data_IF_197958105827
#
_entry.id   IF_197958105827
#
_cell.length_a   1.000
_cell.length_b   1.000
_cell.length_c   1.000
_cell.angle_alpha   90.00
_cell.angle_beta   90.00
_cell.angle_gamma   90.00
#
_symmetry.space_group_name_H-M   'P 1'
#
loop_
_entity.id
_entity.type
_entity.pdbx_description
1 polymer ?
#
# COMPACT_ATOMS: atom_id res chain seq x y z
N UNK A 1 -17.53 5.84 -32.46
CA UNK A 1 -18.30 6.49 -31.45
C UNK A 1 -18.06 7.31 -30.65
N UNK A 2 -18.63 8.52 -30.46
CA UNK A 2 -18.81 9.59 -29.78
C UNK A 2 -18.07 9.63 -28.51
N UNK A 3 -17.29 10.00 -27.77
CA UNK A 3 -16.95 9.85 -26.21
C UNK A 3 -18.31 10.41 -25.81
N UNK A 4 -18.57 9.24 -24.87
CA UNK A 4 -19.93 9.94 -24.06
C UNK A 4 -19.41 10.90 -22.90
N UNK A 5 -18.91 12.10 -23.16
CA UNK A 5 -19.22 13.21 -22.58
C UNK A 5 -20.28 13.52 -21.68
N UNK A 6 -19.90 13.12 -20.13
CA UNK A 6 -21.00 13.01 -19.27
C UNK A 6 -20.59 14.32 -18.97
N UNK A 7 -21.40 15.52 -19.82
CA UNK A 7 -22.01 16.61 -19.05
C UNK A 7 -22.57 16.37 -17.78
N UNK A 8 -21.63 16.75 -16.56
CA UNK A 8 -22.07 16.61 -15.80
C UNK A 8 -22.11 18.62 -15.30
N UNK A 9 -23.39 18.71 -14.72
CA UNK A 9 -24.09 19.54 -14.54
C UNK A 9 -22.33 20.61 -13.84
N UNK A 10 -22.38 21.71 -13.95
CA UNK A 10 -21.81 22.33 -13.00
C UNK A 10 -21.92 22.44 -11.70
N UNK A 11 -23.08 22.54 -11.39
CA UNK A 11 -23.71 21.84 -9.64
C UNK A 11 -23.17 20.52 -8.98
N UNK A 12 -23.05 20.21 -10.17
CA UNK A 12 -22.85 18.44 -9.67
C UNK A 12 -21.27 18.11 -9.42
N UNK A 13 -20.50 19.31 -10.11
CA UNK A 13 -19.10 19.05 -10.24
C UNK A 13 -18.67 20.11 -9.08
N UNK A 14 -19.12 21.05 -8.63
CA UNK A 14 -19.17 21.93 -7.54
C UNK A 14 -19.43 21.26 -6.26
N UNK A 15 -20.46 20.77 -6.03
CA UNK A 15 -21.23 19.48 -5.22
C UNK A 15 -20.02 18.97 -4.85
N UNK A 16 -19.41 17.89 -5.80
CA UNK A 16 -18.45 16.66 -5.87
C UNK A 16 -17.36 17.72 -5.32
N UNK A 17 -16.70 18.49 -5.49
CA UNK A 17 -15.42 19.17 -4.95
C UNK A 17 -15.49 20.00 -3.53
N UNK A 18 -16.64 20.08 -3.47
CA UNK A 18 -16.88 20.66 -2.38
C UNK A 18 -17.04 19.64 -1.34
N UNK A 19 -17.83 18.45 -1.79
CA UNK A 19 -18.19 17.25 -0.35
C UNK A 19 -16.89 16.37 -0.38
N UNK A 20 -16.19 15.93 -1.53
CA UNK A 20 -15.29 14.77 -2.01
C UNK A 20 -14.49 14.81 -0.80
N UNK A 21 -13.80 16.23 -0.13
CA UNK A 21 -13.55 16.52 0.71
C UNK A 21 -13.89 16.10 2.25
N UNK A 22 -15.01 15.96 2.10
CA UNK A 22 -15.98 16.07 3.40
C UNK A 22 -16.02 14.24 3.70
N UNK A 23 -16.63 13.66 2.07
CA UNK A 23 -16.31 12.27 2.24
C UNK A 23 -14.84 11.23 2.92
N UNK A 24 -13.83 12.00 2.74
CA UNK A 24 -12.48 11.73 3.05
C UNK A 24 -12.05 12.24 4.21
N UNK A 25 -12.19 13.38 4.84
CA UNK A 25 -11.91 13.86 6.03
C UNK A 25 -13.07 13.85 7.26
N UNK A 26 -12.46 13.29 8.42
CA UNK A 26 -13.04 12.82 9.50
C UNK A 26 -13.14 14.67 9.85
N UNK A 27 -14.24 14.69 10.79
CA UNK A 27 -14.75 15.74 11.41
C UNK A 27 -13.80 16.04 12.88
N UNK A 28 -13.63 14.59 12.89
CA UNK A 28 -12.34 14.95 13.96
C UNK A 28 -10.92 15.22 13.68
N UNK A 29 -9.96 15.86 14.70
CA UNK A 29 -9.02 16.31 14.21
C UNK A 29 -7.89 15.31 13.85
N UNK A 30 -7.10 15.82 12.68
CA UNK A 30 -6.02 14.83 12.64
C UNK A 30 -4.71 14.81 13.77
N UNK A 31 -5.02 13.79 14.34
CA UNK A 31 -3.69 14.09 15.28
C UNK A 31 -2.51 13.82 14.79
N UNK A 32 -1.42 14.44 14.84
CA UNK A 32 0.32 13.99 14.55
C UNK A 32 0.69 13.00 15.77
N UNK A 33 0.88 12.11 14.94
CA UNK A 33 1.84 11.11 16.01
C UNK A 33 3.28 11.95 15.90
N UNK A 34 3.99 11.61 17.32
CA UNK A 34 5.48 11.86 17.63
C UNK A 34 6.28 11.26 15.97
N UNK A 35 7.71 11.68 15.42
CA UNK A 35 8.41 11.30 14.78
C UNK A 35 8.65 9.58 15.32
N UNK A 36 8.64 9.27 13.96
CA UNK A 36 9.31 7.66 14.31
C UNK A 36 9.91 7.17 13.16
N UNK A 37 10.59 6.14 13.44
CA UNK A 37 11.44 5.82 12.43
C UNK A 37 10.66 4.27 11.71
N UNK A 38 10.62 4.45 10.25
CA UNK A 38 10.12 3.81 9.58
C UNK A 38 10.91 3.16 8.22
N UNK A 39 11.35 1.93 8.56
CA UNK A 39 12.04 1.05 7.49
C UNK A 39 11.18 0.34 6.39
N UNK A 40 11.20 0.83 4.97
CA UNK A 40 10.32 0.45 3.96
C UNK A 40 11.22 -1.09 3.28
N UNK A 41 10.69 -2.19 2.96
CA UNK A 41 11.44 -2.85 2.19
C UNK A 41 11.08 -2.69 0.82
N UNK A 42 11.89 -2.35 -0.31
CA UNK A 42 11.53 -2.47 -1.95
C UNK A 42 11.02 -0.95 -2.53
N UNK A 43 11.85 -0.41 -3.16
CA UNK A 43 11.58 0.98 -3.79
C UNK A 43 10.78 0.67 -4.75
N UNK A 44 10.14 -0.12 -5.03
CA UNK A 44 9.21 0.37 -6.54
C UNK A 44 8.01 1.23 -6.44
N UNK A 45 7.52 1.21 -7.10
CA UNK A 45 6.02 2.32 -7.42
C UNK A 45 5.34 2.72 -6.18
N UNK A 46 4.82 1.30 -5.29
CA UNK A 46 4.45 1.33 -4.03
C UNK A 46 5.00 2.09 -2.71
N UNK A 47 6.50 1.29 -2.87
CA UNK A 47 7.32 1.17 -1.64
C UNK A 47 7.85 2.84 -1.52
N UNK A 48 7.66 3.78 -2.69
CA UNK A 48 8.45 4.79 -3.34
C UNK A 48 7.14 5.59 -2.15
N UNK A 49 5.96 5.47 -3.32
CA UNK A 49 5.09 6.17 -2.76
C UNK A 49 4.77 6.25 -0.99
N UNK A 50 4.65 5.06 -0.57
CA UNK A 50 4.61 5.37 1.17
C UNK A 50 5.78 6.13 1.69
N UNK A 51 6.60 5.83 1.06
CA UNK A 51 7.89 6.58 1.55
C UNK A 51 7.46 8.05 1.82
N UNK A 52 7.28 8.76 0.36
CA UNK A 52 6.82 9.93 0.66
C UNK A 52 5.41 10.53 1.69
N UNK A 53 4.46 9.54 1.52
CA UNK A 53 3.16 9.40 2.30
C UNK A 53 3.66 9.62 4.06
N UNK A 54 4.50 8.81 4.51
CA UNK A 54 4.83 8.65 5.73
C UNK A 54 5.87 9.57 5.87
N UNK A 55 6.83 10.44 5.20
CA UNK A 55 7.42 11.69 5.30
C UNK A 55 6.33 12.63 5.16
N UNK A 56 5.70 12.69 4.47
CA UNK A 56 4.57 13.89 4.79
C UNK A 56 3.89 13.85 5.91
N UNK A 57 4.09 12.88 6.74
CA UNK A 57 3.39 12.58 8.20
C UNK A 57 4.36 12.92 9.38
N UNK A 58 5.70 13.26 8.63
CA UNK A 58 6.81 14.03 9.39
C UNK A 58 7.85 12.39 10.35
N UNK A 59 7.00 11.71 9.50
CA UNK A 59 8.33 10.00 9.84
C UNK A 59 9.66 10.31 9.19
N UNK A 60 10.55 9.32 9.76
CA UNK A 60 12.10 9.21 9.39
C UNK A 60 12.09 7.99 8.82
N UNK A 61 12.29 8.38 7.38
CA UNK A 61 12.06 6.98 6.51
C UNK A 61 12.89 6.37 6.17
N UNK A 62 13.56 5.01 6.04
CA UNK A 62 14.69 4.32 5.53
C UNK A 62 14.05 3.32 4.32
N UNK A 63 14.29 3.62 3.12
CA UNK A 63 13.68 2.92 1.83
C UNK A 63 14.89 1.83 1.38
N UNK A 64 14.83 1.08 1.65
CA UNK A 64 15.80 -0.09 0.99
C UNK A 64 15.42 -0.34 -0.84
N UNK A 65 16.83 -0.07 -1.56
CA UNK A 65 16.56 -0.20 -3.04
C UNK A 65 17.26 -1.21 -3.24
N UNK A 66 16.62 -1.85 -4.34
CA UNK A 66 17.36 -3.11 -4.70
C UNK A 66 18.31 -2.85 -6.19
N UNK A 67 18.06 -1.97 -6.60
CA UNK A 67 18.63 -1.84 -7.95
C UNK A 67 19.64 -0.42 -7.37
N UNK A 68 20.99 -0.84 -7.97
CA UNK A 68 22.12 0.57 -7.63
C UNK A 68 22.03 1.50 -8.43
N UNK A 69 21.30 1.57 -9.61
CA UNK A 69 21.51 2.49 -10.77
C UNK A 69 20.28 3.56 -9.80
N UNK A 70 18.83 2.72 -9.77
CA UNK A 70 17.81 3.68 -8.79
C UNK A 70 18.54 4.78 -7.35
N UNK A 71 19.07 3.40 -7.12
CA UNK A 71 19.83 4.36 -5.38
C UNK A 71 20.23 4.94 -5.55
N UNK A 72 21.37 5.33 -6.52
CA UNK A 72 21.95 6.39 -6.68
C UNK A 72 21.62 7.64 -7.24
N UNK A 73 20.20 7.60 -8.29
CA UNK A 73 19.81 8.41 -8.75
C UNK A 73 18.78 9.24 -7.59
N UNK A 74 18.13 8.24 -6.52
CA UNK A 74 17.58 8.36 -5.06
C UNK A 74 18.67 9.85 -4.76
N UNK A 75 19.70 9.35 -4.65
CA UNK A 75 20.69 9.75 -2.98
C UNK A 75 21.24 11.47 -4.17
N UNK A 76 20.86 11.47 -5.34
CA UNK A 76 21.39 12.59 -5.93
C UNK A 76 19.98 13.58 -6.39
N UNK A 77 19.40 13.26 -7.10
CA UNK A 77 18.24 13.48 -7.87
C UNK A 77 17.15 12.98 -7.19
N UNK A 78 17.02 12.45 -5.70
CA UNK A 78 15.30 12.25 -4.82
C UNK A 78 14.46 12.08 -5.79
N UNK A 79 14.87 11.21 -6.67
CA UNK A 79 13.33 11.13 -7.89
C UNK A 79 13.31 9.23 -7.62
N UNK A 80 12.86 8.81 -7.94
CA UNK A 80 12.28 7.44 -8.71
C UNK A 80 11.70 7.41 -10.30
N UNK A 81 12.79 7.71 -10.89
CA UNK A 81 12.88 7.58 -12.32
C UNK A 81 12.43 6.42 -12.82
N UNK A 82 12.18 5.28 -12.57
CA UNK A 82 12.10 3.65 -13.24
C UNK A 82 10.81 3.44 -13.01
N UNK A 83 9.95 3.67 -11.80
CA UNK A 83 9.12 3.58 -10.97
C UNK A 83 7.88 4.19 -10.56
N UNK A 84 8.17 5.29 -10.39
CA UNK A 84 7.45 6.53 -9.88
C UNK A 84 8.03 7.99 -10.61
N UNK A 85 8.20 8.12 -11.89
CA UNK A 85 8.42 9.19 -12.58
C UNK A 85 7.56 10.41 -12.21
N UNK A 86 8.51 11.64 -11.84
CA UNK A 86 7.58 12.81 -11.57
C UNK A 86 6.81 13.36 -10.09
N UNK A 87 7.78 12.45 -9.06
CA UNK A 87 7.24 12.76 -8.16
C UNK A 87 9.04 12.94 -7.37
N UNK A 88 8.89 13.65 -6.27
CA UNK A 88 10.61 14.00 -5.58
C UNK A 88 9.73 13.32 -4.00
N UNK A 89 10.98 12.70 -3.50
CA UNK A 89 10.70 12.06 -2.49
C UNK A 89 11.28 13.17 -1.17
N UNK A 90 10.79 13.21 -0.22
CA UNK A 90 11.10 14.61 1.02
C UNK A 90 12.56 14.05 1.18
N UNK A 91 13.42 15.09 2.14
CA UNK A 91 15.01 14.98 2.60
C UNK A 91 14.96 13.81 3.50
N UNK A 92 13.86 13.61 4.28
CA UNK A 92 13.24 12.55 5.45
C UNK A 92 13.25 11.37 4.97
N UNK A 93 13.32 10.80 3.78
CA UNK A 93 13.13 9.48 3.22
C UNK A 93 14.88 9.29 2.89
N UNK A 94 15.74 8.11 3.54
CA UNK A 94 17.06 7.70 3.56
C UNK A 94 16.88 6.69 2.31
N UNK A 95 17.32 6.66 1.72
CA UNK A 95 17.56 5.58 0.18
C UNK A 95 18.42 4.51 1.00
N UNK A 96 18.84 3.46 1.03
CA UNK A 96 19.70 2.67 1.49
C UNK A 96 19.81 1.32 0.70
N UNK A 97 20.95 0.45 0.60
CA UNK A 97 21.14 -0.94 -0.29
C UNK A 97 20.95 -2.07 1.09
N UNK A 98 21.49 -1.01 2.64
CA UNK A 98 21.51 -2.64 3.23
C UNK A 98 20.19 -2.70 4.18
N UNK A 99 20.08 -4.13 4.25
CA UNK A 99 18.68 -4.54 5.01
C UNK A 99 18.97 -4.27 6.31
N UNK A 100 20.21 -4.07 6.83
CA UNK A 100 20.29 -4.03 8.22
C UNK A 100 19.76 -2.67 8.81
N UNK A 101 20.17 -1.57 7.94
CA UNK A 101 20.03 -0.19 8.10
C UNK A 101 18.42 0.08 8.13
N UNK A 102 18.02 -0.59 7.07
CA UNK A 102 16.21 -0.46 6.86
C UNK A 102 15.73 -1.12 7.62
N UNK A 103 16.11 -2.19 8.40
CA UNK A 103 15.16 -3.08 9.46
C UNK A 103 15.50 -2.73 10.87
N UNK A 104 16.75 -2.48 11.57
CA UNK A 104 17.16 -1.76 13.14
C UNK A 104 16.92 -1.22 13.23
N UNK A 105 16.04 -1.03 14.58
CA UNK A 105 15.54 0.36 15.37
C UNK A 105 15.22 0.95 14.52
N UNK A 106 13.81 0.12 13.98
CA UNK A 106 12.67 0.63 13.20
C UNK A 106 11.19 0.40 14.16
N UNK A 107 10.41 1.41 14.46
CA UNK A 107 9.20 1.33 15.10
C UNK A 107 8.10 0.55 14.23
N UNK A 108 8.23 0.55 12.59
CA UNK A 108 7.44 -0.28 11.50
C UNK A 108 8.58 -0.46 10.90
N UNK A 109 8.37 -1.99 10.11
CA UNK A 109 9.11 -2.35 8.99
C UNK A 109 7.74 -2.14 7.79
N UNK A 110 7.86 -2.27 6.73
CA UNK A 110 6.77 -2.08 5.49
C UNK A 110 7.73 -2.94 4.15
N UNK A 111 6.89 -3.87 4.57
CA UNK A 111 7.11 -4.75 3.05
C UNK A 111 6.30 -4.37 2.43
N UNK A 112 7.30 -3.79 1.19
CA UNK A 112 6.59 -3.16 -0.08
C UNK A 112 7.37 -4.15 -1.14
N UNK A 113 7.58 -5.55 -1.25
CA UNK A 113 8.39 -6.30 -2.03
C UNK A 113 7.24 -7.27 -3.25
N UNK A 114 7.06 -7.47 -3.95
CA UNK A 114 6.29 -8.44 -5.01
C UNK A 114 6.05 -9.75 -4.19
N UNK A 115 4.79 -10.43 -4.19
CA UNK A 115 4.38 -11.36 -3.29
C UNK A 115 4.94 -12.61 -3.32
N UNK A 116 5.89 -12.96 -4.63
CA UNK A 116 6.72 -14.26 -5.00
C UNK A 116 8.32 -14.13 -4.55
N UNK A 117 8.46 -12.55 -3.88
CA UNK A 117 9.48 -12.33 -3.10
C UNK A 117 9.81 -12.63 -1.85
N UNK A 118 8.07 -11.85 -0.91
CA UNK A 118 8.56 -11.63 -0.02
C UNK A 118 9.36 -12.70 0.93
N UNK A 119 9.23 -13.91 1.38
CA UNK A 119 9.37 -15.11 2.02
C UNK A 119 10.69 -14.66 1.87
N UNK A 120 11.60 -14.66 0.34
CA UNK A 120 13.10 -14.27 0.11
C UNK A 120 13.42 -13.30 1.20
N UNK A 121 13.08 -12.04 0.37
CA UNK A 121 13.22 -10.99 0.86
C UNK A 121 13.24 -10.68 2.60
N UNK A 122 12.35 -10.94 2.96
CA UNK A 122 11.93 -10.97 4.56
C UNK A 122 13.06 -11.69 5.56
N UNK A 123 13.09 -13.15 4.82
CA UNK A 123 13.97 -14.05 5.46
C UNK A 123 15.58 -13.11 5.89
N UNK A 124 15.70 -12.30 4.90
CA UNK A 124 16.68 -11.75 4.78
C UNK A 124 16.80 -10.26 6.03
N UNK A 125 16.18 -10.22 6.21
CA UNK A 125 15.68 -8.79 6.92
C UNK A 125 15.74 -9.50 8.51
N UNK A 126 15.11 -10.76 9.03
CA UNK A 126 14.63 -10.95 9.90
C UNK A 126 16.18 -10.98 11.45
N UNK A 127 16.99 -11.59 10.71
CA UNK A 127 18.63 -11.05 11.24
C UNK A 127 18.53 -10.08 12.46
N UNK A 128 17.66 -8.80 11.68
CA UNK A 128 17.70 -7.43 12.41
C UNK A 128 16.98 -6.86 12.65
N UNK A 129 15.66 -7.97 12.79
CA UNK A 129 13.85 -7.06 13.17
C UNK A 129 13.90 -7.41 14.79
N UNK A 130 14.00 -5.85 15.19
CA UNK A 130 13.81 -6.20 16.94
C UNK A 130 12.51 -6.67 17.24
N UNK A 131 12.14 -6.70 18.30
CA UNK A 131 11.38 -7.53 18.63
C UNK A 131 9.68 -6.82 18.80
N UNK A 132 9.95 -5.34 19.11
CA UNK A 132 8.90 -4.57 19.17
C UNK A 132 8.30 -3.84 17.86
N UNK A 133 9.46 -4.23 16.61
CA UNK A 133 8.71 -3.87 15.44
C UNK A 133 7.23 -4.15 14.89
N UNK A 134 6.50 -2.80 14.57
CA UNK A 134 5.44 -3.28 13.78
C UNK A 134 5.47 -3.95 12.59
N UNK A 135 4.97 -5.21 11.63
CA UNK A 135 5.30 -5.47 10.37
C UNK A 135 4.53 -5.35 9.63
N UNK A 136 4.44 -4.50 8.47
CA UNK A 136 3.50 -4.20 7.68
C UNK A 136 3.53 -4.50 6.47
N UNK A 137 2.89 -5.53 5.87
CA UNK A 137 2.93 -5.86 4.41
C UNK A 137 1.65 -4.71 3.43
N UNK A 138 2.63 -4.84 2.71
CA UNK A 138 1.24 -3.99 1.52
C UNK A 138 1.52 -4.89 0.13
N UNK A 139 2.22 -5.85 0.14
CA UNK A 139 2.16 -6.88 -1.00
C UNK A 139 0.71 -7.30 -1.30
N UNK A 140 0.19 -7.50 -2.28
CA UNK A 140 -1.17 -8.31 -2.93
C UNK A 140 -0.53 -9.45 -4.09
N UNK A 141 -1.36 -10.78 -3.67
CA UNK A 141 -0.87 -11.48 -3.96
C UNK A 141 -0.91 -13.36 -3.53
N UNK A 142 -0.63 -14.33 -4.13
CA UNK A 142 -0.53 -15.75 -3.17
C UNK A 142 0.93 -16.04 -3.65
N UNK A 143 1.41 -16.58 -3.18
CA UNK A 143 3.00 -16.96 -3.21
C UNK A 143 2.92 -18.18 -4.32
N UNK A 144 3.43 -18.32 -5.29
CA UNK A 144 3.42 -19.44 -6.53
C UNK A 144 3.56 -20.98 -6.33
N UNK A 145 4.55 -21.09 -5.14
CA UNK A 145 4.98 -22.28 -4.90
C UNK A 145 4.02 -23.32 -4.05
N UNK A 146 3.79 -22.59 -2.83
CA UNK A 146 3.06 -23.06 -1.45
C UNK A 146 1.56 -22.75 -1.61
N UNK A 147 0.81 -21.84 -2.48
CA UNK A 147 -0.31 -21.15 -2.46
C UNK A 147 -0.74 -20.82 -1.46
N UNK A 148 0.29 -20.31 -0.58
CA UNK A 148 0.04 -19.35 0.93
C UNK A 148 -0.23 -18.31 0.74
N UNK A 149 -1.56 -17.53 1.34
CA UNK A 149 -1.40 -15.76 1.41
C UNK A 149 -0.31 -15.38 2.40
N UNK A 150 0.11 -14.03 2.17
CA UNK A 150 1.12 -13.05 2.90
C UNK A 150 1.18 -13.69 4.10
N UNK A 151 0.30 -13.23 4.73
CA UNK A 151 0.21 -14.05 6.41
C UNK A 151 0.70 -15.22 6.63
N UNK A 152 0.48 -16.01 6.00
CA UNK A 152 0.78 -17.53 6.14
C UNK A 152 1.98 -17.15 6.07
N UNK A 153 2.71 -16.83 4.88
CA UNK A 153 4.51 -16.52 5.07
C UNK A 153 5.16 -16.08 6.17
N UNK A 154 4.70 -14.64 6.67
CA UNK A 154 4.29 -13.80 7.65
C UNK A 154 5.01 -14.98 9.04
N UNK A 155 3.70 -15.86 9.17
CA UNK A 155 3.83 -16.82 10.43
C UNK A 155 4.75 -17.59 10.46
N UNK A 156 5.50 -18.05 9.45
CA UNK A 156 6.78 -18.97 9.14
C UNK A 156 7.84 -18.52 9.05
N UNK A 157 8.07 -16.73 8.90
CA UNK A 157 9.30 -17.03 8.55
C UNK A 157 9.69 -15.56 9.92
N UNK A 158 9.19 -15.01 10.79
CA UNK A 158 8.69 -14.67 11.34
C UNK A 158 8.81 -14.83 13.01
N UNK A 159 10.03 -14.08 13.72
CA UNK A 159 9.75 -14.79 15.14
C UNK A 159 8.48 -14.30 15.34
N UNK A 160 8.23 -15.64 16.67
CA UNK A 160 6.82 -15.47 17.41
C UNK A 160 6.62 -14.55 17.91
N UNK A 161 7.52 -13.54 18.47
CA UNK A 161 6.90 -12.36 19.09
C UNK A 161 6.96 -11.36 18.26
N UNK A 162 7.22 -11.29 16.64
CA UNK A 162 6.93 -10.44 16.42
C UNK A 162 5.61 -10.77 15.47
N UNK A 163 5.45 -12.00 14.64
CA UNK A 163 4.21 -12.31 14.21
C UNK A 163 3.14 -11.73 15.01
N UNK A 164 2.39 -11.68 15.77
CA UNK A 164 1.66 -10.80 16.36
C UNK A 164 1.61 -9.28 16.00
N UNK A 165 2.31 -8.70 15.82
CA UNK A 165 2.73 -7.53 15.36
C UNK A 165 2.46 -7.22 13.97
N UNK A 166 1.66 -8.03 13.26
CA UNK A 166 1.85 -7.81 11.92
C UNK A 166 0.41 -7.31 10.93
N UNK A 167 0.69 -6.56 10.12
CA UNK A 167 -0.96 -6.19 9.69
C UNK A 167 -0.62 -5.74 8.63
N UNK A 168 -1.89 -5.94 7.30
CA UNK A 168 -1.83 -6.05 5.66
C UNK A 168 -2.84 -5.03 5.67
N UNK A 169 -1.94 -3.79 4.71
CA UNK A 169 -3.03 -2.89 4.05
C UNK A 169 -3.26 -3.35 2.90
N UNK A 170 -4.20 -2.90 1.81
CA UNK A 170 -4.89 -3.18 0.91
C UNK A 170 -6.07 -2.00 0.62
N UNK A 171 -6.35 -2.21 -0.56
CA UNK A 171 -7.32 -0.95 -1.07
C UNK A 171 -6.76 -0.83 -2.24
N UNK A 172 -7.81 0.45 -2.96
CA UNK A 172 -7.95 1.07 -4.32
C UNK A 172 -6.31 2.18 -3.85
N UNK A 173 -5.48 1.63 -4.14
CA UNK A 173 -4.66 2.99 -3.67
C UNK A 173 -3.30 2.54 -5.29
N UNK A 174 -3.57 3.57 -6.48
CA UNK A 174 -2.41 4.05 -7.24
C UNK A 174 -1.40 4.88 -6.77
N UNK A 175 -0.06 3.83 -6.97
CA UNK A 175 1.45 4.74 -6.52
C UNK A 175 1.62 6.31 -6.51
N UNK A 176 0.85 6.38 -7.77
CA UNK A 176 1.44 7.82 -8.28
C UNK A 176 0.29 9.03 -7.73
N UNK A 177 -1.41 8.34 -8.11
CA UNK A 177 -2.03 9.18 -7.18
C UNK A 177 -1.67 9.27 -5.47
N UNK A 178 -1.56 8.37 -4.96
CA UNK A 178 -0.97 8.68 -3.73
C UNK A 178 0.04 9.73 -3.31
N UNK A 179 0.95 9.61 -3.76
CA UNK A 179 2.40 10.12 -3.97
C UNK A 179 2.13 11.93 -4.35
N UNK A 180 1.02 12.04 -5.56
CA UNK A 180 0.44 13.39 -5.63
C UNK A 180 -0.82 13.80 -4.74
N UNK A 181 -1.02 13.19 -3.86
CA UNK A 181 -2.12 13.41 -2.31
C UNK A 181 -3.12 13.69 -2.90
N UNK A 182 -3.60 12.69 -3.81
CA UNK A 182 -4.72 12.55 -4.68
C UNK A 182 -5.74 12.01 -3.71
N UNK A 183 -7.00 11.90 -2.85
CA UNK A 183 -7.99 11.60 -1.97
C UNK A 183 -7.90 9.82 -2.24
N UNK A 184 -7.06 8.96 -1.15
CA UNK A 184 -7.07 7.67 -1.72
C UNK A 184 -7.97 7.12 0.36
N UNK A 185 -8.57 6.01 0.11
CA UNK A 185 -8.83 4.83 0.89
C UNK A 185 -8.10 3.48 0.88
N UNK A 186 -7.88 3.31 2.11
CA UNK A 186 -7.44 1.85 2.35
C UNK A 186 -8.00 1.32 3.09
N UNK A 187 -7.66 0.04 3.41
CA UNK A 187 -8.00 -0.93 4.66
C UNK A 187 -6.49 -1.37 5.02
N UNK A 188 -6.48 -1.46 6.53
CA UNK A 188 -5.43 -2.15 7.30
C UNK A 188 -6.31 -3.13 7.85
N UNK A 189 -5.73 -4.73 7.92
CA UNK A 189 -6.04 -5.45 8.72
C UNK A 189 -4.92 -6.42 9.81
N UNK A 190 -5.51 -6.59 10.68
CA UNK A 190 -4.80 -7.25 11.97
C UNK A 190 -5.16 -8.08 12.80
N UNK A 191 -4.98 -9.13 12.42
CA UNK A 191 -5.09 -10.34 13.67
C UNK A 191 -5.14 -9.80 15.59
N UNK A 192 -4.14 -8.95 15.57
CA UNK A 192 -4.41 -7.41 16.79
C UNK A 192 -5.20 -6.68 16.58
N UNK A 193 -6.32 -6.07 16.93
CA UNK A 193 -6.92 -4.60 17.30
C UNK A 193 -6.01 -3.52 17.16
N UNK A 194 -5.27 -3.65 18.10
CA UNK A 194 -4.34 -2.85 18.22
C UNK A 194 -3.42 -1.85 17.38
N UNK A 195 -2.89 -3.29 17.18
CA UNK A 195 -1.55 -3.07 15.81
C UNK A 195 -2.18 -2.16 14.36
N UNK A 196 -3.44 -3.21 13.70
CA UNK A 196 -4.12 -2.18 12.90
C UNK A 196 -4.34 -0.64 13.19
N UNK A 197 -4.92 -0.21 14.50
CA UNK A 197 -5.22 0.77 15.02
C UNK A 197 -3.61 1.67 15.04
N UNK A 198 -3.17 1.45 15.42
CA UNK A 198 -1.21 1.92 15.35
C UNK A 198 -1.14 2.16 13.92
N UNK A 199 -1.03 0.93 13.08
CA UNK A 199 -1.03 1.56 11.59
C UNK A 199 -1.79 2.54 11.04
N UNK A 200 -3.44 2.16 11.34
CA UNK A 200 -4.25 3.20 10.73
C UNK A 200 -4.04 4.81 11.27
N UNK A 201 -3.07 4.86 12.71
CA UNK A 201 -2.93 6.68 13.15
C UNK A 201 -1.25 6.73 12.21
N UNK A 202 -0.93 5.81 11.99
CA UNK A 202 0.97 6.80 11.68
C UNK A 202 0.69 6.45 9.74
N UNK A 203 -0.58 5.95 9.00
CA UNK A 203 -0.45 5.81 7.91
C UNK A 203 -1.18 7.00 7.05
N UNK A 204 -2.67 7.04 8.08
CA UNK A 204 -3.61 8.60 7.85
C UNK A 204 -2.75 9.84 7.96
N UNK A 205 -3.27 10.45 6.13
CA UNK A 205 -3.23 11.55 6.36
C UNK A 205 -4.15 12.73 5.87
N UNK A 206 -4.55 13.65 5.81
CA UNK A 206 -5.59 14.67 5.22
C UNK A 206 -5.92 13.74 3.85
N UNK A 207 -5.50 13.51 2.83
CA UNK A 207 -5.70 12.71 2.00
C UNK A 207 -5.54 10.99 1.78
N UNK A 208 -4.75 10.52 2.90
CA UNK A 208 -5.12 9.29 2.46
C UNK A 208 -5.67 8.75 4.34
N UNK A 209 -6.99 8.01 3.57
CA UNK A 209 -7.48 7.57 4.88
C UNK A 209 -7.53 6.04 4.85
N UNK A 210 -7.40 5.75 6.15
CA UNK A 210 -7.04 4.22 6.73
C UNK A 210 -8.16 3.52 7.47
N UNK A 211 -9.06 2.51 7.15
CA UNK A 211 -9.45 1.95 7.94
C UNK A 211 -9.29 0.16 8.19
N UNK A 212 -9.82 0.23 9.90
CA UNK A 212 -9.30 -1.01 10.44
C UNK A 212 -10.20 -1.72 10.24
N UNK A 213 -9.97 -3.44 10.20
CA UNK A 213 -10.34 -4.60 9.84
C UNK A 213 -9.61 -5.78 10.77
N UNK A 214 -10.33 -6.64 11.05
CA UNK A 214 -9.62 -8.15 12.06
C UNK A 214 -9.54 -9.40 10.95
N UNK A 215 -10.50 -8.95 9.59
CA UNK A 215 -10.55 -10.15 8.18
C UNK A 215 -9.39 -9.59 8.01
N UNK A 216 -8.31 -10.30 8.38
CA UNK A 216 -7.03 -10.27 7.77
C UNK A 216 -7.03 -10.92 6.32
N UNK A 217 -7.59 -12.28 6.07
CA UNK A 217 -7.83 -13.38 4.92
C UNK A 217 -8.71 -12.49 3.59
N UNK A 218 -9.51 -11.93 4.06
CA UNK A 218 -10.64 -11.02 3.03
C UNK A 218 -10.10 -9.90 2.91
N UNK A 219 -9.41 -9.29 3.71
CA UNK A 219 -8.25 -8.22 2.73
C UNK A 219 -7.02 -8.80 1.93
N UNK A 220 -6.48 -9.65 2.37
CA UNK A 220 -5.48 -10.54 1.33
C UNK A 220 -6.11 -10.60 -0.01
N UNK A 221 -7.31 -11.79 0.26
CA UNK A 221 -7.69 -12.79 -0.53
C UNK A 221 -8.36 -11.39 -1.38
N UNK A 222 -9.21 -10.62 -1.45
CA UNK A 222 -9.50 -9.36 -2.19
C UNK A 222 -8.50 -8.07 -3.06
N UNK A 223 -7.27 -8.28 -2.43
CA UNK A 223 -5.83 -7.92 -2.70
C UNK A 223 -5.08 -8.95 -4.05
N UNK A 224 -5.64 -10.08 -3.58
CA UNK A 224 -4.83 -10.78 -4.41
C UNK A 224 -5.68 -10.76 -6.00
N UNK A 225 -6.88 -11.55 -5.78
CA UNK A 225 -7.90 -11.70 -6.49
C UNK A 225 -8.90 -10.64 -7.70
N UNK A 226 -8.39 -9.38 -7.24
CA UNK A 226 -9.06 -8.60 -7.71
C UNK A 226 -8.25 -8.30 -9.27
N UNK A 227 -6.63 -8.24 -9.34
CA UNK A 227 -5.90 -8.27 -10.34
C UNK A 227 -6.19 -9.41 -11.42
N UNK A 228 -6.64 -10.69 -10.68
CA UNK A 228 -7.58 -11.01 -11.79
C UNK A 228 -8.57 -10.67 -12.89
N UNK A 229 -9.43 -10.34 -12.09
CA UNK A 229 -10.49 -9.85 -12.44
C UNK A 229 -10.38 -8.14 -13.02
N UNK A 230 -9.28 -7.37 -12.74
CA UNK A 230 -8.69 -6.62 -13.43
C UNK A 230 -8.33 -6.70 -14.92
N UNK A 231 -7.76 -8.23 -15.14
CA UNK A 231 -7.35 -8.62 -16.56
C UNK A 231 -8.46 -9.10 -17.49
N UNK A 232 -9.57 -9.46 -16.83
CA UNK A 232 -10.65 -10.10 -17.44
C UNK A 232 -11.37 -8.71 -17.94
N UNK A 233 -11.61 -7.80 -17.39
CA UNK A 233 -11.75 -6.18 -17.65
C UNK A 233 -11.45 -5.74 -18.46
N UNK A 234 -9.99 -5.64 -18.76
CA UNK A 234 -9.36 -5.21 -20.03
C UNK A 234 -9.17 -6.31 -21.17
N UNK A 235 -9.41 -7.60 -21.12
CA UNK A 235 -9.93 -8.18 -22.21
C UNK A 235 -11.11 -8.18 -22.43
N UNK A 236 -12.55 -7.51 -21.56
CA UNK A 236 -13.52 -6.72 -21.93
C UNK A 236 -13.19 -5.32 -23.03
N UNK A 237 -12.59 -5.06 -22.03
CA UNK A 237 -12.28 -3.44 -23.10
C UNK A 237 -11.74 -3.75 -24.31
N UNK A 238 -10.71 -4.66 -24.20
CA UNK A 238 -10.18 -4.91 -25.61
C UNK A 238 -11.05 -5.73 -27.10
N UNK A 239 -12.10 -6.26 -26.30
CA UNK A 239 -12.93 -6.60 -27.40
C UNK A 239 -14.34 -5.30 -27.58
N UNK A 240 -13.91 -4.41 -27.31
CA UNK A 240 -14.82 -3.12 -27.70
C UNK A 240 -16.32 -3.46 -27.14
N UNK A 241 -16.50 -4.20 -25.64
CA UNK A 241 -17.82 -4.18 -24.90
C UNK A 241 -18.08 -2.94 -24.17
N UNK A 242 -19.27 -2.51 -23.95
CA UNK A 242 -19.39 -1.53 -23.47
C UNK A 242 -20.05 -1.38 -21.92
N UNK A 243 -20.17 -0.40 -21.47
CA UNK A 243 -20.19 -0.24 -19.88
C UNK A 243 -21.17 -1.37 -18.57
N UNK A 244 -21.75 -1.74 -19.44
CA UNK A 244 -23.14 -2.62 -18.91
C UNK A 244 -22.08 -4.05 -19.10
N UNK A 245 -21.33 -4.53 -19.66
CA UNK A 245 -20.92 -5.55 -19.58
C UNK A 245 -19.48 -5.64 -18.90
N UNK A 246 -18.64 -4.26 -18.96
CA UNK A 246 -17.92 -3.93 -17.80
C UNK A 246 -18.47 -4.13 -15.87
N UNK A 247 -19.33 -3.48 -15.78
CA UNK A 247 -20.41 -3.27 -14.42
C UNK A 247 -20.89 -4.37 -14.32
N UNK A 248 -21.25 -5.35 -15.62
CA UNK A 248 -21.45 -6.77 -14.63
C UNK A 248 -20.31 -7.89 -14.79
N UNK A 249 -19.21 -7.80 -15.30
CA UNK A 249 -18.19 -8.48 -14.90
C UNK A 249 -17.55 -8.29 -13.52
N UNK A 250 -17.38 -6.41 -12.89
CA UNK A 250 -16.91 -6.30 -11.93
C UNK A 250 -17.99 -7.04 -10.80
N UNK A 251 -19.14 -6.79 -10.57
CA UNK A 251 -20.52 -7.51 -9.82
C UNK A 251 -19.98 -9.20 -9.91
N UNK A 252 -19.88 -9.31 -11.16
CA UNK A 252 -19.81 -11.08 -10.81
C UNK A 252 -17.97 -11.27 -10.43
N UNK A 253 -16.95 -10.98 -10.62
CA UNK A 253 -15.97 -10.98 -9.61
C UNK A 253 -16.08 -10.87 -8.21
N UNK A 254 -16.90 -9.93 -8.41
CA UNK A 254 -16.66 -9.56 -6.52
C UNK A 254 -17.96 -10.24 -5.64
N UNK A 255 -18.45 -10.92 -6.48
CA UNK A 255 -19.49 -11.95 -5.61
C UNK A 255 -18.35 -13.71 -5.77
N UNK A 256 -17.43 -13.26 -6.78
CA UNK A 256 -16.77 -14.64 -6.77
C UNK A 256 -15.28 -14.46 -5.62
N UNK A 257 -14.81 -13.78 -5.19
CA UNK A 257 -14.17 -12.97 -4.01
C UNK A 257 -14.79 -13.28 -2.81
N UNK A 258 -15.75 -12.97 -2.53
CA UNK A 258 -16.87 -12.72 -1.49
C UNK A 258 -17.27 -14.65 -0.94
N UNK A 259 -16.54 -15.73 -2.04
CA UNK A 259 -16.90 -17.03 -1.89
C UNK A 259 -15.88 -17.78 -1.48
N UNK A 260 -14.96 -17.10 -1.76
CA UNK A 260 -13.35 -17.94 -1.68
C UNK A 260 -13.21 -17.70 -0.11
#
# INVERSE_FOLDING_TARGET
MSPCVINLDPAWITWYEKNLAQIFLKKEPFMKTPPLNIGIIGAGSWGTALATLLAYNDHKVTLWVYENELHEHLLTNRQNHFYLPGVTIPESVFPTQSFSEATRKKDFLVSAVPSHLVRKILSECVPFLDSQTIMVSVSKGIENETLMPISSIFKKILPKKNFPNAAYLSGPSFAKEVALQHPTAVVVASEDHEVAQKVQKVFASPFFRVYTSNDVVGVELGGAVKNVIAIAAGCSDGLNFGDNTRAALITRGLAEISRL
#
